data_IF_257826526387
#
_entry.id   IF_257826526387
#
_cell.length_a   1.000
_cell.length_b   1.000
_cell.length_c   1.000
_cell.angle_alpha   90.00
_cell.angle_beta   90.00
_cell.angle_gamma   90.00
#
_symmetry.space_group_name_H-M   'P 1'
#
loop_
_entity.id
_entity.type
_entity.pdbx_description
1 polymer ?
#
# COMPACT_ATOMS: atom_id res chain seq x y z
N UNK A 1 30.57 42.86 -33.04
CA UNK A 1 29.45 42.53 -32.14
C UNK A 1 29.06 43.64 -31.91
N UNK A 2 27.79 42.94 -31.67
CA UNK A 2 26.64 44.38 -31.98
C UNK A 2 26.22 44.52 -29.46
N UNK A 3 26.98 45.60 -28.99
CA UNK A 3 26.39 45.76 -28.14
C UNK A 3 24.80 45.52 -27.77
N UNK A 4 24.41 44.45 -26.60
CA UNK A 4 23.28 44.64 -26.39
C UNK A 4 22.81 45.83 -25.31
N UNK A 5 21.77 46.70 -26.16
CA UNK A 5 21.62 47.83 -25.11
C UNK A 5 21.07 48.02 -23.88
N UNK A 6 20.96 48.66 -23.21
CA UNK A 6 20.52 48.05 -21.45
C UNK A 6 19.23 48.12 -21.38
N UNK A 7 18.69 48.53 -22.65
CA UNK A 7 16.82 48.40 -22.70
C UNK A 7 16.56 46.69 -22.92
N UNK A 8 17.56 46.42 -23.87
CA UNK A 8 17.17 45.13 -24.16
C UNK A 8 17.39 44.19 -22.70
N UNK A 9 18.45 44.18 -22.06
CA UNK A 9 19.27 43.64 -20.83
C UNK A 9 17.52 43.47 -20.20
N UNK A 10 17.34 45.05 -20.05
CA UNK A 10 16.35 45.35 -18.82
C UNK A 10 14.90 44.88 -18.98
N UNK A 11 14.55 44.83 -20.93
CA UNK A 11 13.52 44.37 -21.06
C UNK A 11 13.25 42.56 -20.69
N UNK A 12 14.13 42.15 -21.31
CA UNK A 12 14.73 40.36 -20.82
C UNK A 12 14.32 40.34 -19.20
N UNK A 13 15.53 40.83 -18.58
CA UNK A 13 14.71 40.43 -16.88
C UNK A 13 13.67 40.96 -16.38
N UNK A 14 12.80 42.17 -17.19
CA UNK A 14 11.65 42.36 -16.58
C UNK A 14 10.38 41.47 -17.13
N UNK A 15 10.52 40.59 -18.23
CA UNK A 15 9.78 39.44 -18.87
C UNK A 15 10.30 38.14 -18.48
N UNK A 16 11.61 37.58 -17.30
CA UNK A 16 11.90 36.72 -16.64
C UNK A 16 11.02 37.05 -15.12
N UNK A 17 10.86 38.31 -14.55
CA UNK A 17 10.55 38.64 -13.19
C UNK A 17 9.05 38.72 -13.64
N UNK A 18 8.14 39.22 -14.57
CA UNK A 18 6.97 38.83 -14.28
C UNK A 18 6.19 37.50 -14.69
N UNK A 19 7.28 36.72 -15.78
CA UNK A 19 6.67 35.17 -16.06
C UNK A 19 7.30 34.22 -14.91
N UNK A 20 7.96 34.29 -13.62
CA UNK A 20 8.20 34.49 -12.24
C UNK A 20 6.94 34.85 -11.27
N UNK A 21 6.80 35.74 -11.22
CA UNK A 21 5.36 36.24 -10.36
C UNK A 21 4.03 35.93 -11.05
N UNK A 22 3.92 35.55 -12.26
CA UNK A 22 2.61 34.99 -12.91
C UNK A 22 2.54 33.30 -12.82
N UNK A 23 3.78 33.17 -12.75
CA UNK A 23 3.89 31.31 -12.26
C UNK A 23 3.57 31.32 -11.06
N UNK A 24 3.96 31.87 -10.11
CA UNK A 24 4.06 31.54 -8.47
C UNK A 24 2.43 32.32 -8.44
N UNK A 25 1.70 33.35 -8.82
CA UNK A 25 0.03 33.60 -8.91
C UNK A 25 -0.61 32.73 -9.68
N UNK A 26 -0.38 31.95 -10.48
CA UNK A 26 -0.95 31.04 -10.92
C UNK A 26 -0.98 29.40 -10.35
N UNK A 27 0.11 29.17 -9.96
CA UNK A 27 0.28 28.23 -8.35
C UNK A 27 -0.93 28.34 -7.62
N UNK A 28 -0.21 29.89 -7.02
CA UNK A 28 -1.53 30.02 -5.19
C UNK A 28 -2.63 30.14 -5.94
N UNK A 29 -3.32 30.46 -7.04
CA UNK A 29 -4.83 30.37 -7.26
C UNK A 29 -5.11 29.41 -8.08
N UNK A 30 -5.01 28.97 -8.49
CA UNK A 30 -4.90 27.47 -9.50
C UNK A 30 -5.48 28.15 -10.76
N UNK A 31 -4.81 29.00 -11.36
CA UNK A 31 -4.95 29.82 -12.62
C UNK A 31 -4.55 28.91 -13.65
N UNK A 32 -5.18 29.30 -14.73
CA UNK A 32 -4.36 28.48 -15.62
C UNK A 32 -2.50 28.54 -15.78
N UNK A 33 -1.45 28.15 -16.47
CA UNK A 33 -1.81 26.23 -16.93
C UNK A 33 -1.68 25.37 -15.48
N UNK A 34 -1.85 25.86 -14.43
CA UNK A 34 -1.55 24.91 -13.45
C UNK A 34 -2.35 23.47 -12.83
N UNK A 35 -3.30 23.65 -12.97
CA UNK A 35 -4.14 22.26 -13.63
C UNK A 35 -3.23 21.46 -14.49
N UNK A 36 -3.15 21.75 -15.36
CA UNK A 36 -2.49 21.14 -17.12
C UNK A 36 -1.47 20.56 -16.70
N UNK A 37 -0.29 21.52 -15.82
CA UNK A 37 0.91 20.99 -15.77
C UNK A 37 0.79 20.19 -14.68
N UNK A 38 -0.14 20.10 -13.42
CA UNK A 38 -0.17 19.21 -12.04
C UNK A 38 -0.93 18.02 -13.20
N UNK A 39 -1.64 17.90 -14.02
CA UNK A 39 -2.06 16.52 -14.61
C UNK A 39 -1.18 16.22 -15.46
N UNK A 40 -0.26 16.83 -16.17
CA UNK A 40 1.56 16.53 -16.70
C UNK A 40 2.10 15.89 -16.02
N UNK A 41 2.67 16.88 -14.80
CA UNK A 41 3.64 16.39 -13.62
C UNK A 41 2.92 15.26 -13.17
N UNK A 42 1.91 14.48 -12.84
CA UNK A 42 1.36 13.42 -12.52
C UNK A 42 1.35 12.09 -13.48
N UNK A 43 1.29 12.23 -14.85
CA UNK A 43 1.24 11.36 -15.63
C UNK A 43 2.57 11.23 -15.85
N UNK A 44 3.66 12.02 -16.03
CA UNK A 44 5.22 12.40 -15.93
C UNK A 44 5.32 11.14 -14.39
N UNK A 45 4.89 11.33 -13.30
CA UNK A 45 5.50 11.05 -12.35
C UNK A 45 4.94 9.21 -12.39
N UNK A 46 3.83 9.34 -12.48
CA UNK A 46 3.30 7.89 -12.84
C UNK A 46 4.19 6.96 -13.81
N UNK A 47 4.63 7.51 -15.24
CA UNK A 47 5.53 7.32 -15.77
C UNK A 47 6.54 6.93 -15.79
N UNK A 48 7.75 7.98 -15.04
CA UNK A 48 8.56 7.54 -14.26
C UNK A 48 9.00 6.50 -12.95
N UNK A 49 7.98 6.87 -12.16
CA UNK A 49 7.68 5.66 -11.20
C UNK A 49 7.30 4.13 -11.80
N UNK A 50 6.70 4.01 -13.54
CA UNK A 50 6.73 2.68 -14.20
C UNK A 50 8.06 2.37 -14.50
N UNK A 51 8.76 3.69 -15.27
CA UNK A 51 9.83 3.57 -15.83
C UNK A 51 11.09 2.88 -14.61
N UNK A 52 10.88 3.06 -13.57
CA UNK A 52 12.12 3.13 -12.54
C UNK A 52 12.05 1.65 -11.98
N UNK A 53 13.16 1.17 -12.24
CA UNK A 53 13.85 -0.53 -11.88
C UNK A 53 13.89 -0.42 -10.47
N UNK A 54 13.95 0.90 -10.01
CA UNK A 54 14.24 0.54 -7.79
C UNK A 54 12.42 0.04 -7.23
N UNK A 55 12.15 -0.64 -6.56
CA UNK A 55 11.57 -1.02 -5.75
C UNK A 55 11.13 0.57 -5.02
N UNK A 56 9.64 1.19 -4.96
CA UNK A 56 9.10 1.60 -4.38
C UNK A 56 9.05 2.13 -3.11
N UNK A 57 8.95 1.20 -2.54
CA UNK A 57 9.52 1.56 -1.18
C UNK A 57 11.06 1.06 -0.13
N UNK A 58 11.91 1.15 -1.04
CA UNK A 58 13.80 0.95 -0.88
C UNK A 58 14.23 2.48 -0.70
N UNK A 59 14.41 3.11 0.27
CA UNK A 59 15.42 4.12 0.26
C UNK A 59 17.04 3.66 0.28
N UNK A 60 17.77 4.43 -0.54
CA UNK A 60 19.48 4.44 -0.05
C UNK A 60 19.27 4.65 1.47
N UNK A 61 19.95 3.72 1.91
CA UNK A 61 20.95 3.44 3.55
C UNK A 61 21.10 5.42 3.55
N UNK A 62 20.31 6.32 4.43
CA UNK A 62 20.53 7.53 5.00
C UNK A 62 22.22 7.72 6.15
N UNK A 63 22.02 7.05 6.72
CA UNK A 63 23.28 6.74 7.74
C UNK A 63 24.00 5.76 7.50
N UNK A 64 25.57 6.09 7.56
CA UNK A 64 27.08 4.75 7.99
C UNK A 64 26.40 4.63 9.50
N UNK A 65 25.15 4.18 10.14
CA UNK A 65 25.40 3.33 11.76
C UNK A 65 24.71 1.86 11.36
N UNK A 66 25.37 1.04 12.18
CA UNK A 66 24.79 -0.21 12.20
C UNK A 66 23.88 -0.29 13.87
N UNK A 67 22.65 -0.59 13.77
CA UNK A 67 22.06 -0.30 14.65
C UNK A 67 22.56 -1.76 15.84
N UNK A 68 22.26 -2.01 16.96
CA UNK A 68 23.03 -2.09 18.55
C UNK A 68 22.94 -4.17 18.02
N UNK A 69 23.07 -4.99 17.62
CA UNK A 69 22.95 -6.54 17.07
C UNK A 69 23.19 -6.96 17.99
N UNK A 70 21.98 -7.78 18.99
CA UNK A 70 22.16 -8.56 20.14
C UNK A 70 21.93 -9.72 19.73
N UNK A 71 22.92 -10.72 19.76
CA UNK A 71 22.92 -12.26 19.67
C UNK A 71 22.29 -13.28 20.21
N UNK A 72 21.15 -13.37 20.86
CA UNK A 72 21.10 -14.00 21.72
C UNK A 72 19.92 -15.56 21.22
N UNK A 73 21.32 -16.09 20.99
CA UNK A 73 20.63 -17.72 20.58
C UNK A 73 19.56 -18.62 21.63
N UNK A 74 19.33 -18.63 22.68
CA UNK A 74 18.29 -19.01 23.86
C UNK A 74 17.21 -18.29 23.69
N UNK A 75 17.10 -17.27 22.95
CA UNK A 75 15.85 -16.59 22.28
C UNK A 75 15.44 -16.46 21.24
N UNK A 76 15.91 -17.48 20.12
CA UNK A 76 15.42 -18.10 18.85
C UNK A 76 14.20 -19.24 19.27
N UNK A 77 13.21 -18.58 18.76
CA UNK A 77 11.90 -19.59 18.58
C UNK A 77 12.57 -21.15 18.32
N UNK A 78 12.51 -22.69 18.70
CA UNK A 78 12.84 -23.50 17.82
C UNK A 78 12.34 -23.82 16.78
N UNK A 79 13.18 -24.50 15.61
CA UNK A 79 12.15 -25.03 14.10
C UNK A 79 12.93 -24.23 13.47
N UNK A 80 11.93 -24.21 12.49
CA UNK A 80 11.94 -23.32 11.18
C UNK A 80 11.32 -21.78 10.99
N UNK A 81 11.97 -20.71 10.39
CA UNK A 81 11.23 -19.39 10.54
C UNK A 81 10.81 -19.22 9.03
N UNK A 82 9.88 -19.08 8.64
CA UNK A 82 9.12 -18.54 7.02
C UNK A 82 9.81 -16.53 7.23
N UNK A 83 10.35 -16.11 6.39
CA UNK A 83 10.87 -14.64 6.32
C UNK A 83 10.30 -13.99 4.70
N UNK A 84 9.30 -13.47 4.49
CA UNK A 84 9.10 -13.28 3.39
C UNK A 84 9.40 -12.02 3.08
N UNK A 85 10.63 -11.32 2.02
CA UNK A 85 11.19 -10.35 1.78
C UNK A 85 11.30 -9.68 0.38
N UNK A 86 12.01 -9.48 -0.25
CA UNK A 86 12.47 -8.57 -1.29
C UNK A 86 14.16 -9.17 -1.34
N UNK A 87 14.60 -9.90 -2.06
CA UNK A 87 15.84 -10.10 -1.82
C UNK A 87 17.05 -10.27 -3.37
N UNK A 88 18.50 -9.96 -2.91
CA UNK A 88 18.73 -9.57 -4.26
C UNK A 88 19.47 -10.92 -4.83
N UNK A 89 19.18 -11.25 -6.24
CA UNK A 89 20.03 -12.09 -7.23
C UNK A 89 19.72 -11.93 -8.55
N UNK A 90 19.27 -12.55 -9.59
CA UNK A 90 19.43 -12.65 -10.88
C UNK A 90 18.02 -11.72 -11.31
N UNK A 91 17.85 -11.17 -12.05
CA UNK A 91 16.64 -9.97 -12.46
C UNK A 91 16.64 -8.97 -11.48
N UNK A 92 17.64 -9.01 -10.52
CA UNK A 92 17.06 -7.77 -9.24
C UNK A 92 16.92 -8.24 -8.20
N UNK A 93 16.10 -7.04 -7.32
CA UNK A 93 15.41 -7.55 -6.41
C UNK A 93 14.18 -8.22 -6.62
N UNK A 94 13.57 -8.94 -5.49
CA UNK A 94 12.56 -9.56 -6.23
C UNK A 94 12.03 -9.83 -4.69
N UNK A 95 10.44 -10.28 -4.60
CA UNK A 95 10.15 -10.82 -3.64
C UNK A 95 10.00 -12.29 -3.35
N UNK A 96 10.63 -13.03 -2.37
CA UNK A 96 11.19 -14.35 -2.09
C UNK A 96 10.67 -14.72 -0.72
N UNK A 97 10.21 -15.58 -1.13
CA UNK A 97 9.98 -16.44 0.73
C UNK A 97 11.08 -17.07 0.94
N UNK A 98 11.77 -17.38 1.97
CA UNK A 98 12.58 -18.01 2.62
C UNK A 98 12.77 -18.81 4.25
N UNK A 99 12.55 -19.92 4.11
CA UNK A 99 12.35 -20.68 5.22
C UNK A 99 14.18 -21.08 5.94
N UNK A 100 14.14 -20.03 6.81
CA UNK A 100 15.17 -20.36 7.59
C UNK A 100 15.39 -21.36 8.69
N UNK A 101 16.55 -22.02 9.25
CA UNK A 101 17.01 -22.11 10.61
C UNK A 101 17.22 -21.88 11.47
N UNK A 102 17.22 -21.77 12.64
CA UNK A 102 17.81 -21.42 13.80
C UNK A 102 19.16 -20.56 13.86
N UNK A 103 20.03 -21.27 12.91
CA UNK A 103 21.32 -20.59 12.51
C UNK A 103 21.36 -19.72 11.51
N UNK A 104 20.02 -19.34 10.75
CA UNK A 104 19.86 -18.32 10.13
C UNK A 104 20.17 -19.01 8.35
N UNK A 105 20.52 -20.31 7.86
CA UNK A 105 20.72 -20.74 7.18
C UNK A 105 19.58 -21.16 6.37
N UNK A 106 19.75 -21.05 4.75
CA UNK A 106 18.61 -21.08 4.19
C UNK A 106 18.38 -22.54 3.33
N UNK A 107 16.61 -23.27 4.40
CA UNK A 107 16.37 -24.30 4.18
C UNK A 107 15.83 -24.54 2.91
N UNK A 108 14.70 -23.69 2.43
CA UNK A 108 14.22 -23.78 1.48
C UNK A 108 13.97 -22.20 0.92
N UNK A 109 13.77 -21.93 -0.59
CA UNK A 109 13.75 -20.35 -0.92
C UNK A 109 13.04 -20.29 -2.08
N UNK A 110 11.43 -19.35 -2.49
CA UNK A 110 10.71 -19.43 -3.50
C UNK A 110 10.40 -18.14 -3.71
N UNK A 111 10.99 -17.43 -4.93
CA UNK A 111 10.60 -16.40 -5.63
C UNK A 111 9.48 -16.33 -6.22
N UNK A 112 8.51 -15.49 -5.80
CA UNK A 112 7.31 -15.05 -6.25
C UNK A 112 6.94 -14.03 -7.98
N UNK A 113 6.63 -14.68 -8.79
CA UNK A 113 6.14 -14.00 -9.73
C UNK A 113 4.75 -13.19 -9.72
N UNK A 114 4.70 -11.77 -9.04
CA UNK A 114 3.71 -11.29 -8.73
C UNK A 114 2.76 -10.80 -9.83
N UNK A 115 3.34 -10.93 -11.05
CA UNK A 115 2.51 -10.89 -12.46
C UNK A 115 1.64 -11.63 -12.80
N UNK A 116 2.51 -13.01 -12.69
CA UNK A 116 1.50 -14.13 -12.83
C UNK A 116 1.03 -14.91 -11.85
N UNK A 117 0.73 -14.18 -10.38
CA UNK A 117 -0.03 -14.15 -9.66
C UNK A 117 -1.56 -13.77 -10.19
N UNK A 118 -1.49 -12.26 -10.28
CA UNK A 118 -2.71 -11.51 -10.46
C UNK A 118 -2.21 -10.74 -11.95
N UNK A 119 -2.56 -11.59 -12.74
CA UNK A 119 -2.01 -10.90 -14.34
C UNK A 119 -3.57 -10.48 -15.03
N UNK A 120 -4.69 -9.86 -14.22
CA UNK A 120 -5.47 -8.89 -14.56
C UNK A 120 -6.01 -8.31 -13.65
N UNK A 121 -5.09 -7.80 -12.81
CA UNK A 121 -5.09 -6.76 -11.71
C UNK A 121 -4.92 -5.51 -12.37
N UNK A 122 -6.31 -4.80 -12.40
CA UNK A 122 -6.83 -3.55 -13.23
C UNK A 122 -5.83 -2.20 -12.63
N UNK A 123 -4.87 -1.96 -13.91
CA UNK A 123 -4.39 -0.50 -14.01
C UNK A 123 -5.14 0.10 -13.75
N UNK A 124 -5.21 1.16 -12.86
CA UNK A 124 -6.10 1.88 -12.39
C UNK A 124 -6.98 2.20 -11.13
N UNK A 125 -6.69 1.03 -10.51
CA UNK A 125 -7.18 0.59 -8.92
C UNK A 125 -5.92 0.90 -8.36
N UNK A 126 -6.36 1.31 -6.44
CA UNK A 126 -5.67 1.62 -5.32
C UNK A 126 -4.24 0.44 -5.64
N UNK A 127 -4.12 -0.74 -6.01
CA UNK A 127 -3.19 -2.27 -6.33
C UNK A 127 -2.68 -1.31 -7.30
N UNK A 128 -2.80 -1.01 -8.27
CA UNK A 128 -1.79 -0.80 -9.48
C UNK A 128 -1.61 -2.56 -10.52
N UNK A 129 0.25 -1.91 -10.95
CA UNK A 129 0.92 -3.14 -11.39
C UNK A 129 1.66 -4.06 -9.82
N UNK A 130 1.22 -5.07 -10.32
CA UNK A 130 1.68 -6.78 -9.35
C UNK A 130 3.11 -5.83 -9.13
N UNK A 131 3.52 -6.10 -10.28
CA UNK A 131 5.32 -6.34 -10.14
C UNK A 131 5.90 -4.82 -10.00
N UNK A 132 5.24 -3.95 -9.72
CA UNK A 132 5.38 -2.80 -8.19
C UNK A 132 5.02 -2.66 -6.79
N UNK A 133 4.13 -3.57 -6.22
CA UNK A 133 3.86 -3.83 -5.22
C UNK A 133 4.48 -4.82 -4.51
N UNK A 134 4.32 -4.67 -2.70
CA UNK A 134 5.10 -5.81 -2.06
C UNK A 134 4.35 -6.93 -1.42
N UNK A 135 4.42 -7.59 -1.00
CA UNK A 135 4.25 -8.92 -0.41
C UNK A 135 4.34 -8.15 1.15
N UNK A 136 2.56 -7.50 1.67
CA UNK A 136 2.73 -7.04 2.78
C UNK A 136 2.59 -7.88 4.06
N UNK A 137 1.85 -9.09 3.97
CA UNK A 137 1.60 -10.50 4.63
C UNK A 137 1.93 -11.68 4.40
N UNK A 138 1.81 -12.66 5.04
CA UNK A 138 2.12 -14.19 4.82
C UNK A 138 2.24 -15.03 5.77
N UNK A 139 1.09 -16.21 5.59
CA UNK A 139 0.40 -17.25 6.80
C UNK A 139 1.26 -18.47 5.70
N UNK A 140 2.00 -19.07 6.97
CA UNK A 140 2.46 -20.35 6.63
C UNK A 140 1.49 -21.37 7.45
N UNK A 141 1.09 -22.66 6.27
CA UNK A 141 -0.03 -23.40 6.96
C UNK A 141 0.56 -24.42 7.13
N UNK A 142 0.09 -25.72 8.23
CA UNK A 142 1.22 -26.84 8.70
C UNK A 142 1.32 -27.85 7.75
N UNK A 143 0.65 -27.79 6.42
CA UNK A 143 1.20 -28.34 5.23
C UNK A 143 2.12 -28.07 4.77
N UNK A 144 2.76 -27.00 4.58
CA UNK A 144 3.51 -26.25 3.52
C UNK A 144 3.07 -25.11 2.48
N UNK A 145 1.54 -25.38 2.98
CA UNK A 145 1.17 -23.90 1.80
C UNK A 145 1.72 -22.45 2.91
N UNK A 146 1.48 -21.97 1.95
CA UNK A 146 1.63 -20.47 1.80
C UNK A 146 0.55 -19.41 1.36
N UNK A 147 0.24 -18.56 2.32
CA UNK A 147 -0.87 -17.46 1.86
C UNK A 147 0.31 -16.09 1.51
N UNK A 148 -0.38 -15.73 0.94
CA UNK A 148 0.37 -14.18 0.70
C UNK A 148 -0.49 -13.11 0.11
N UNK A 149 -0.09 -11.94 0.78
CA UNK A 149 -0.78 -10.42 0.09
C UNK A 149 0.18 -9.78 -0.67
N UNK A 150 -0.56 -9.30 -1.32
CA UNK A 150 0.12 -8.63 -2.50
C UNK A 150 -0.31 -6.82 -2.18
N UNK A 151 -0.17 -6.40 -1.74
CA UNK A 151 -0.54 -5.01 -1.07
C UNK A 151 -1.64 -4.36 -2.15
N UNK A 152 -2.83 -3.70 -1.53
CA UNK A 152 -3.92 -3.14 -2.66
C UNK A 152 -4.37 -3.96 -3.72
N UNK A 153 -3.93 -5.71 -3.82
CA UNK A 153 -3.82 -6.33 -5.24
C UNK A 153 -4.89 -7.27 -4.84
N UNK A 154 -4.49 -8.10 -4.07
CA UNK A 154 -4.86 -9.50 -3.38
C UNK A 154 -4.23 -10.84 -2.75
N UNK A 155 -4.81 -11.57 -2.34
CA UNK A 155 -4.22 -12.91 -1.94
C UNK A 155 -4.22 -13.86 -2.81
N UNK A 156 -3.39 -14.83 -2.65
CA UNK A 156 -2.73 -15.95 -3.70
C UNK A 156 -2.46 -17.10 -2.42
N UNK A 157 -3.10 -18.06 -2.30
CA UNK A 157 -2.59 -19.62 -1.74
C UNK A 157 -1.67 -20.22 -2.61
N UNK A 158 -0.42 -20.60 -2.48
CA UNK A 158 0.30 -21.65 -2.86
C UNK A 158 0.41 -22.73 -2.34
N UNK A 159 0.70 -23.73 -2.86
CA UNK A 159 1.17 -24.90 -1.80
C UNK A 159 2.99 -24.72 -1.63
N UNK A 160 3.21 -25.97 -1.14
CA UNK A 160 4.82 -26.09 -1.03
C UNK A 160 5.56 -26.24 -1.99
N UNK A 161 4.91 -26.71 -3.96
CA UNK A 161 5.84 -26.33 -4.57
C UNK A 161 5.48 -25.36 -5.27
N UNK A 162 4.74 -24.54 -4.74
CA UNK A 162 4.61 -23.08 -5.58
C UNK A 162 3.42 -22.63 -6.43
N UNK A 163 2.90 -23.92 -6.16
CA UNK A 163 1.43 -23.89 -7.38
C UNK A 163 0.71 -23.54 -6.96
N UNK A 164 -0.03 -22.26 -7.60
CA UNK A 164 -1.37 -21.66 -7.12
C UNK A 164 -2.59 -22.95 -7.03
N UNK A 165 -3.31 -22.75 -5.28
CA UNK A 165 -4.69 -23.27 -5.08
C UNK A 165 -5.82 -22.23 -5.57
N UNK A 166 -5.61 -21.00 -5.11
CA UNK A 166 -6.62 -19.87 -5.63
C UNK A 166 -5.66 -18.65 -5.55
N UNK A 167 -6.25 -17.66 -6.06
CA UNK A 167 -6.80 -16.03 -6.00
C UNK A 167 -7.78 -15.33 -5.35
N UNK A 168 -7.48 -14.52 -4.59
CA UNK A 168 -8.41 -13.46 -4.51
C UNK A 168 -8.36 -12.22 -4.53
N UNK A 169 -9.25 -11.39 -5.85
CA UNK A 169 -8.81 -9.97 -5.93
C UNK A 169 -9.23 -8.96 -5.16
N UNK A 170 -9.34 -9.11 -4.35
CA UNK A 170 -10.11 -7.96 -3.36
C UNK A 170 -8.85 -7.61 -2.44
N UNK A 171 -8.95 -6.43 -2.76
CA UNK A 171 -7.57 -5.07 -2.08
C UNK A 171 -7.23 -5.75 -0.85
N UNK A 172 -6.28 -6.20 -0.42
CA UNK A 172 -5.91 -6.22 1.06
C UNK A 172 -4.59 -5.50 2.09
N UNK A 173 -4.42 -5.96 2.98
CA UNK A 173 -3.38 -5.17 3.90
C UNK A 173 -2.35 -6.06 4.24
N UNK A 174 -1.97 -5.94 5.19
CA UNK A 174 -0.46 -6.29 6.19
C UNK A 174 -0.61 -8.00 6.62
N UNK A 175 -1.63 -8.48 7.05
CA UNK A 175 -1.84 -9.29 7.92
C UNK A 175 -2.89 -10.44 7.26
N UNK A 176 -2.15 -11.65 8.17
CA UNK A 176 -3.24 -12.90 7.35
C UNK A 176 -3.71 -13.91 9.02
N UNK A 177 -4.84 -13.96 9.42
CA UNK A 177 -5.00 -14.95 10.47
C UNK A 177 -6.05 -15.98 10.27
N UNK A 178 -5.82 -17.03 10.61
CA UNK A 178 -6.40 -18.40 10.51
C UNK A 178 -7.56 -18.37 11.47
N UNK A 179 -8.96 -18.36 11.83
CA UNK A 179 -9.96 -19.11 12.48
C UNK A 179 -9.56 -20.43 12.29
N UNK A 180 -10.44 -20.71 13.59
CA UNK A 180 -10.39 -21.98 13.77
C UNK A 180 -11.17 -23.01 12.93
N UNK A 181 -12.10 -22.45 12.08
CA UNK A 181 -12.98 -23.52 11.16
C UNK A 181 -12.17 -23.63 9.92
N UNK A 182 -10.49 -22.87 9.72
CA UNK A 182 -9.94 -23.03 9.06
C UNK A 182 -9.75 -21.85 7.64
N UNK A 183 -10.92 -21.13 7.67
CA UNK A 183 -10.86 -19.90 7.23
C UNK A 183 -9.54 -18.70 7.74
N UNK A 184 -10.04 -17.64 6.58
CA UNK A 184 -9.34 -16.68 7.24
C UNK A 184 -9.86 -15.32 6.77
N UNK A 185 -9.23 -14.60 7.83
CA UNK A 185 -9.42 -12.81 8.13
C UNK A 185 -8.15 -12.17 7.36
N UNK A 186 -8.86 -11.59 6.96
CA UNK A 186 -7.89 -10.59 6.14
C UNK A 186 -8.01 -9.22 6.02
N UNK A 187 -7.12 -8.02 6.27
CA UNK A 187 -7.63 -6.78 6.36
C UNK A 187 -7.75 -5.95 5.12
N UNK A 188 -8.42 -5.58 4.59
CA UNK A 188 -9.08 -5.12 3.30
C UNK A 188 -8.79 -3.52 2.88
N UNK A 189 -9.08 -3.44 1.53
CA UNK A 189 -9.36 -2.00 1.38
C UNK A 189 -10.18 -1.80 -0.21
N UNK A 190 -11.09 -1.05 -0.58
CA UNK A 190 -11.80 -0.68 -1.64
C UNK A 190 -10.51 -0.34 -2.59
N UNK A 191 -11.16 -0.73 -3.99
CA UNK A 191 -9.97 -0.86 -4.93
C UNK A 191 -10.14 0.93 -5.10
N UNK A 192 -11.35 1.67 -5.07
CA UNK A 192 -11.13 3.09 -5.61
C UNK A 192 -11.97 3.46 -4.33
N UNK A 193 -11.69 5.25 -4.29
CA UNK A 193 -12.66 6.25 -3.66
C UNK A 193 -14.05 5.92 -3.54
N UNK A 194 -14.72 6.24 -2.33
CA UNK A 194 -16.16 6.08 -2.39
C UNK A 194 -16.70 6.92 -1.33
N UNK A 195 -17.31 7.32 -2.02
CA UNK A 195 -18.04 9.18 -1.04
C UNK A 195 -19.32 8.38 -0.49
N UNK A 196 -20.07 7.12 -0.99
CA UNK A 196 -20.75 6.36 0.45
C UNK A 196 -20.88 5.26 0.28
N UNK A 197 -21.61 4.48 1.16
CA UNK A 197 -21.70 2.95 1.51
C UNK A 197 -23.25 2.69 1.33
N UNK A 198 -22.80 1.04 1.55
CA UNK A 198 -24.98 0.58 1.62
C UNK A 198 -25.26 1.44 2.82
N UNK A 199 -25.15 1.52 4.17
CA UNK A 199 -25.26 1.78 5.48
C UNK A 199 -25.37 3.57 5.14
N UNK A 200 -24.91 3.67 4.21
CA UNK A 200 -24.66 5.64 4.06
C UNK A 200 -25.15 6.01 2.53
N UNK A 201 -25.83 5.62 2.06
CA UNK A 201 -26.32 5.55 0.58
C UNK A 201 -25.95 7.47 0.37
N UNK A 202 -26.31 8.75 0.58
CA UNK A 202 -26.46 9.65 0.43
C UNK A 202 -25.33 10.66 0.85
N UNK A 203 -24.32 9.71 1.30
CA UNK A 203 -22.58 9.91 1.79
C UNK A 203 -22.82 9.59 3.39
N UNK A 204 -21.20 9.67 3.40
CA UNK A 204 -20.89 8.95 4.76
C UNK A 204 -20.96 10.44 5.29
N UNK A 205 -21.10 10.20 7.02
CA UNK A 205 -21.28 11.37 7.57
C UNK A 205 -20.30 11.86 8.08
N UNK A 206 -19.81 13.02 8.32
CA UNK A 206 -18.33 13.89 8.41
C UNK A 206 -17.31 13.85 7.55
N UNK A 207 -17.64 12.64 5.84
CA UNK A 207 -16.63 12.82 5.23
C UNK A 207 -17.28 13.98 3.88
N UNK A 208 -16.47 14.82 3.77
CA UNK A 208 -17.12 15.72 2.79
C UNK A 208 -16.56 15.36 1.31
N UNK A 209 -15.20 15.03 1.27
CA UNK A 209 -14.38 14.20 0.60
C UNK A 209 -14.19 12.19 0.13
N UNK A 210 -14.03 11.84 -1.22
CA UNK A 210 -14.14 10.50 -1.09
C UNK A 210 -12.59 10.10 -0.59
N UNK A 211 -13.36 9.03 -0.06
CA UNK A 211 -12.03 7.80 1.00
C UNK A 211 -12.21 6.56 0.28
N UNK A 212 -10.89 6.03 0.74
CA UNK A 212 -10.75 4.47 0.52
C UNK A 212 -11.62 3.78 2.04
N UNK A 213 -11.87 2.84 1.57
CA UNK A 213 -13.18 2.02 2.61
C UNK A 213 -12.14 0.92 3.10
N UNK A 214 -11.57 0.62 4.50
CA UNK A 214 -11.11 -0.30 5.16
C UNK A 214 -12.12 -1.19 5.61
N UNK A 215 -12.07 -2.73 4.26
CA UNK A 215 -12.99 -3.55 4.57
C UNK A 215 -12.29 -5.16 6.11
N UNK A 216 -13.41 -5.74 6.92
CA UNK A 216 -12.67 -6.98 7.17
C UNK A 216 -12.79 -7.68 6.74
N UNK A 217 -11.95 -8.70 5.69
CA UNK A 217 -12.41 -9.89 4.63
C UNK A 217 -12.59 -11.18 5.46
N UNK A 218 -13.30 -11.45 5.19
CA UNK A 218 -13.62 -13.57 5.63
C UNK A 218 -13.56 -14.34 4.33
N UNK A 219 -12.43 -14.82 3.77
CA UNK A 219 -12.28 -15.50 3.17
C UNK A 219 -12.25 -17.62 3.73
N UNK A 220 -12.67 -18.29 2.71
CA UNK A 220 -13.03 -19.64 3.10
C UNK A 220 -11.08 -20.11 2.44
N UNK A 221 -11.49 -21.33 3.36
CA UNK A 221 -9.63 -22.39 2.78
C UNK A 221 -9.57 -22.37 1.33
N UNK A 222 -11.02 -22.24 0.62
CA UNK A 222 -10.94 -22.62 -0.90
C UNK A 222 -10.66 -21.34 -1.38
N UNK A 223 -10.88 -19.61 -0.87
CA UNK A 223 -10.26 -18.82 -1.43
C UNK A 223 -11.98 -18.19 -1.71
N UNK A 224 -12.74 -18.40 -1.48
CA UNK A 224 -14.07 -18.00 -1.43
C UNK A 224 -14.49 -16.47 -0.67
N UNK A 225 -15.14 -15.57 -0.68
CA UNK A 225 -15.44 -14.57 -0.20
C UNK A 225 -16.51 -14.82 0.44
N UNK A 226 -16.28 -15.00 2.04
CA UNK A 226 -18.00 -15.12 2.64
C UNK A 226 -18.53 -13.81 2.97
N UNK A 227 -17.56 -13.03 3.74
CA UNK A 227 -18.13 -12.05 4.66
C UNK A 227 -17.10 -10.71 3.87
N UNK A 228 -17.57 -9.50 4.08
CA UNK A 228 -16.94 -8.47 3.80
C UNK A 228 -17.35 -7.15 4.64
N UNK A 229 -17.05 -7.04 5.96
CA UNK A 229 -17.21 -5.92 6.60
C UNK A 229 -16.37 -4.44 6.30
N UNK A 230 -17.48 -3.73 6.22
CA UNK A 230 -17.02 -2.58 6.50
C UNK A 230 -16.57 -2.01 7.89
N UNK A 231 -15.25 -1.62 7.83
CA UNK A 231 -14.66 -0.68 9.47
C UNK A 231 -15.53 0.43 9.38
N UNK A 232 -15.61 1.28 8.58
CA UNK A 232 -16.34 2.41 9.03
C UNK A 232 -17.81 2.43 9.15
N UNK A 233 -18.61 1.65 8.47
CA UNK A 233 -19.96 1.05 8.87
C UNK A 233 -19.98 0.96 10.34
N UNK A 234 -18.95 -0.22 10.52
CA UNK A 234 -19.14 -0.95 11.98
C UNK A 234 -18.66 0.17 12.96
N UNK A 235 -18.05 1.22 12.89
CA UNK A 235 -17.73 2.68 13.94
C UNK A 235 -19.10 2.91 13.78
N UNK A 236 -19.70 3.28 12.89
CA UNK A 236 -20.95 4.03 12.66
C UNK A 236 -22.26 3.30 13.70
N UNK A 237 -22.27 1.96 13.31
CA UNK A 237 -23.25 0.91 13.82
C UNK A 237 -22.72 1.01 15.54
N UNK A 238 -21.85 0.83 15.83
CA UNK A 238 -21.62 0.92 16.99
C UNK A 238 -21.57 2.62 18.22
N UNK A 239 -21.62 3.56 17.74
CA UNK A 239 -21.43 4.80 18.20
C UNK A 239 -20.25 5.68 18.28
N UNK A 240 -18.96 4.59 17.40
CA UNK A 240 -17.74 5.11 17.80
C UNK A 240 -16.99 6.17 16.41
N UNK A 241 -17.86 6.86 15.79
CA UNK A 241 -17.59 7.79 14.54
C UNK A 241 -16.95 8.71 15.07
N UNK A 242 -16.93 9.39 16.24
CA UNK A 242 -16.73 10.46 17.14
C UNK A 242 -14.90 10.22 17.30
N UNK A 243 -14.44 8.71 16.65
CA UNK A 243 -12.97 8.41 17.33
C UNK A 243 -12.48 8.70 15.81
N UNK A 244 -13.29 8.70 14.88
CA UNK A 244 -12.37 9.00 13.26
C UNK A 244 -12.33 10.61 13.36
N UNK A 245 -13.06 11.55 13.68
CA UNK A 245 -12.81 12.64 13.50
C UNK A 245 -12.02 13.00 14.75
N UNK A 246 -11.13 12.07 15.89
CA UNK A 246 -10.10 12.81 16.50
C UNK A 246 -9.11 12.04 16.01
N UNK A 247 -9.13 11.57 15.17
CA UNK A 247 -7.35 11.03 14.25
C UNK A 247 -7.29 12.43 13.25
N UNK A 248 -8.61 12.90 13.00
CA UNK A 248 -8.34 13.85 11.93
C UNK A 248 -7.74 15.06 12.64
N UNK A 249 -6.57 15.49 12.17
CA UNK A 249 -5.30 16.63 13.20
C UNK A 249 -5.29 18.00 12.12
N UNK A 250 -6.78 18.88 13.09
CA UNK A 250 -6.45 20.21 12.71
C UNK A 250 -5.25 21.07 13.66
N UNK A 251 -4.20 20.58 14.49
CA UNK A 251 -3.77 21.17 14.76
C UNK A 251 -2.63 21.47 13.65
N UNK A 252 -2.80 20.80 12.88
CA UNK A 252 -1.76 20.31 11.40
C UNK A 252 -1.61 21.14 11.02
N UNK A 253 -2.55 22.54 10.82
CA UNK A 253 -2.93 23.72 9.84
C UNK A 253 -3.33 23.29 8.66
N UNK A 254 -3.77 22.48 8.26
CA UNK A 254 -4.84 22.15 7.34
C UNK A 254 -6.36 21.39 7.41
N UNK A 255 -7.09 22.30 6.96
CA UNK A 255 -8.93 22.23 7.29
C UNK A 255 -9.03 20.92 6.94
N UNK A 256 -8.75 19.84 7.14
CA UNK A 256 -9.10 18.18 6.73
C UNK A 256 -7.78 16.97 6.93
N UNK A 257 -8.83 16.02 6.97
CA UNK A 257 -7.78 14.83 6.94
C UNK A 257 -6.78 15.09 5.81
N UNK A 258 -5.47 14.50 5.98
CA UNK A 258 -4.83 14.53 5.16
C UNK A 258 -4.49 13.65 4.16
N UNK A 259 -5.59 12.59 4.49
CA UNK A 259 -5.20 11.19 3.13
C UNK A 259 -6.78 11.16 3.13
N UNK A 260 -7.37 10.57 1.99
CA UNK A 260 -8.34 9.73 1.68
C UNK A 260 -8.38 8.16 1.99
N UNK A 261 -7.56 7.81 3.53
CA UNK A 261 -7.26 6.34 3.99
C UNK A 261 -7.31 6.82 5.13
N UNK A 262 -8.86 6.45 5.77
CA UNK A 262 -8.56 7.20 7.34
C UNK A 262 -8.74 6.05 8.47
N UNK A 263 -8.97 5.25 7.85
CA UNK A 263 -8.62 3.81 9.05
C UNK A 263 -7.85 3.32 9.08
N UNK A 264 -6.54 3.22 7.99
CA UNK A 264 -5.72 2.37 7.92
C UNK A 264 -5.44 0.93 8.49
N UNK A 265 -6.42 0.09 8.32
CA UNK A 265 -6.74 -0.90 9.00
C UNK A 265 -5.15 -2.18 8.62
N UNK A 266 -4.13 -2.39 9.38
CA UNK A 266 -3.16 -3.04 8.95
C UNK A 266 -3.44 -4.38 9.25
N UNK A 267 -4.03 -4.82 10.82
CA UNK A 267 -4.56 -5.93 11.04
C UNK A 267 -5.92 -6.26 11.27
N UNK A 268 -6.18 -7.81 11.35
CA UNK A 268 -7.46 -8.24 12.23
C UNK A 268 -6.71 -9.45 12.81
N UNK A 269 -7.35 -9.99 13.44
CA UNK A 269 -7.20 -11.06 14.29
C UNK A 269 -8.75 -12.19 15.35
N UNK A 270 -8.73 -13.39 14.10
CA UNK A 270 -9.94 -13.88 15.53
C UNK A 270 -9.87 -14.24 16.54
N UNK A 271 -11.12 -14.24 17.24
CA UNK A 271 -11.07 -14.30 18.97
C UNK A 271 -10.61 -15.72 18.72
N UNK A 272 -10.25 -16.21 19.78
CA UNK A 272 -10.10 -17.85 20.18
C UNK A 272 -11.70 -18.51 20.55
N UNK A 273 -11.99 -19.46 20.16
CA UNK A 273 -13.16 -20.46 20.73
C UNK A 273 -13.45 -20.09 22.07
N UNK A 274 -13.11 -19.68 23.33
CA UNK A 274 -12.86 -19.92 24.46
C UNK A 274 -13.34 -18.68 25.05
N UNK A 275 -13.64 -17.70 24.03
CA UNK A 275 -13.98 -15.80 24.58
C UNK A 275 -15.44 -15.98 24.93
#
# INVERSE_FOLDING_TARGET
MRQATFEKIGFVISLMVLSFLYGFAARWHGWFPNTVLEQASQKITALSSTWSPESALLRARVYDREGVQIKDAQQIQPGLTVVTSSWAGEGGLKPELRLLDERGNVVHARRIDRGSLFPDSALGLRGGDPNRRILNGSYLLPNGDVLVNLNYIGTARLDACGRVQWTSVEGNHHSIAQAADGSFWIPGTSQRLRTSTPAHPDGIPGFDDPVYLDWILHISEQGELLDKINVIDLLYANGLERYISKVNQPQAGTGGPRKNDITHMNDVEPLPPSV
#
